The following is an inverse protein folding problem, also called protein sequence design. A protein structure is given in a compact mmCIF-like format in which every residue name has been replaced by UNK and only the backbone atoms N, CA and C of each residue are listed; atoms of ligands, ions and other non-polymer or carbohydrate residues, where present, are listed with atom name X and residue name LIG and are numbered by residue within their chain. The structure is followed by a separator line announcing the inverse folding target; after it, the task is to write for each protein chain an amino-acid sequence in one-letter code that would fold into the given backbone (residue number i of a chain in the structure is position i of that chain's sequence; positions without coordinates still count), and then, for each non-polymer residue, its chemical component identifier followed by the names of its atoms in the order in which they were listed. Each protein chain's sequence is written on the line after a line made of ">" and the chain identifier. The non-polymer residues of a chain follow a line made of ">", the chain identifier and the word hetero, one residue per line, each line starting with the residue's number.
data_IF_689488034297
#
_entry.id   IF_689488034297
#
_cell.length_a   1.000
_cell.length_b   1.000
_cell.length_c   1.000
_cell.angle_alpha   90.00
_cell.angle_beta   90.00
_cell.angle_gamma   90.00
#
_symmetry.space_group_name_H-M   'P 1'
#
loop_
_entity.id
_entity.type
_entity.pdbx_description
1 polymer ?
#
# COMPACT_ATOMS: atom_id res chain seq x y z
N UNK A 1 -13.72 18.33 -23.23
CA UNK A 1 -12.51 17.28 -23.38
C UNK A 1 -13.30 15.92 -23.44
N UNK A 2 -12.76 14.68 -24.03
CA UNK A 2 -13.14 13.73 -23.21
C UNK A 2 -12.26 13.42 -22.00
N UNK A 3 -12.54 13.12 -20.74
CA UNK A 3 -12.44 12.75 -20.04
C UNK A 3 -11.02 11.24 -20.20
N UNK A 4 -10.11 11.50 -19.57
CA UNK A 4 -8.71 10.52 -19.76
C UNK A 4 -9.26 8.91 -18.97
N UNK A 5 -9.32 8.34 -19.73
CA UNK A 5 -10.00 6.95 -18.98
C UNK A 5 -8.74 6.08 -18.40
N UNK A 6 -8.49 6.26 -17.04
CA UNK A 6 -7.81 4.94 -16.56
C UNK A 6 -8.25 4.14 -15.96
N UNK A 7 -7.61 2.67 -16.08
CA UNK A 7 -8.01 1.37 -15.48
C UNK A 7 -8.25 1.43 -13.53
N UNK A 8 -9.41 0.57 -13.64
CA UNK A 8 -9.74 0.65 -11.95
C UNK A 8 -9.70 -1.27 -11.76
N UNK A 9 -8.93 -1.54 -10.65
CA UNK A 9 -8.95 -2.99 -10.60
C UNK A 9 -9.03 -3.42 -9.17
N UNK A 10 -10.03 -3.87 -8.99
CA UNK A 10 -10.24 -5.00 -7.32
C UNK A 10 -10.49 -6.08 -7.41
N UNK A 11 -10.11 -6.68 -6.44
CA UNK A 11 -10.01 -7.85 -6.21
C UNK A 11 -11.03 -8.40 -5.03
N UNK A 12 -12.52 -9.43 -5.57
CA UNK A 12 -12.81 -9.60 -4.44
C UNK A 12 -12.21 -10.19 -3.29
N UNK A 13 -11.37 -11.00 -3.53
CA UNK A 13 -10.62 -11.95 -3.20
C UNK A 13 -9.12 -11.88 -2.82
N UNK A 14 -9.16 -11.88 -1.39
CA UNK A 14 -7.71 -11.18 -1.12
C UNK A 14 -6.29 -12.17 -1.67
N UNK A 15 -5.45 -12.05 -1.92
CA UNK A 15 -3.79 -12.87 -2.21
C UNK A 15 -3.02 -12.63 -1.44
N UNK A 16 -1.96 -13.64 -1.79
CA UNK A 16 -0.77 -13.40 -0.83
C UNK A 16 0.45 -12.54 -1.00
N UNK A 17 0.88 -11.84 -0.54
CA UNK A 17 2.09 -11.27 -0.54
C UNK A 17 3.23 -11.15 -2.23
N UNK A 18 3.25 -12.15 -2.68
CA UNK A 18 4.05 -12.58 -3.34
C UNK A 18 3.59 -12.48 -4.86
N UNK A 19 1.97 -12.46 -4.90
CA UNK A 19 1.44 -12.05 -5.85
C UNK A 19 0.78 -10.92 -5.91
N UNK A 20 0.64 -10.42 -4.92
CA UNK A 20 0.20 -8.71 -4.69
C UNK A 20 1.05 -8.07 -5.30
N UNK A 21 2.48 -8.15 -4.73
CA UNK A 21 3.21 -7.71 -5.46
C UNK A 21 3.84 -7.58 -6.51
N UNK A 22 3.80 -9.48 -6.82
CA UNK A 22 3.74 -9.79 -8.76
C UNK A 22 3.01 -9.25 -9.49
N UNK A 23 1.54 -8.73 -9.41
CA UNK A 23 0.70 -8.24 -9.37
C UNK A 23 0.73 -6.41 -9.85
N UNK A 24 1.43 -5.85 -9.54
CA UNK A 24 2.06 -4.65 -8.98
C UNK A 24 2.62 -4.27 -9.94
N UNK A 25 3.99 -4.93 -9.75
CA UNK A 25 5.20 -4.92 -10.93
C UNK A 25 4.71 -4.95 -12.52
N UNK A 26 3.88 -6.13 -12.49
CA UNK A 26 3.17 -7.18 -14.25
C UNK A 26 2.17 -5.48 -14.68
N UNK A 27 1.89 -5.31 -13.52
CA UNK A 27 0.74 -3.52 -13.83
C UNK A 27 2.14 -2.82 -14.49
N UNK A 28 3.21 -2.34 -13.44
CA UNK A 28 4.08 -1.16 -13.90
C UNK A 28 4.40 -1.39 -15.52
N UNK A 29 4.99 -3.13 -15.56
CA UNK A 29 5.42 -3.10 -17.26
C UNK A 29 4.85 -3.28 -17.74
N UNK A 30 3.26 -3.74 -17.81
CA UNK A 30 2.33 -3.40 -18.98
C UNK A 30 2.10 -2.08 -18.99
N UNK A 31 1.71 -0.82 -18.38
CA UNK A 31 2.00 0.61 -18.02
C UNK A 31 3.04 0.82 -19.41
N UNK A 32 4.28 0.66 -18.53
CA UNK A 32 5.83 1.19 -19.28
C UNK A 32 5.29 0.69 -20.75
N UNK A 33 4.96 -0.51 -21.27
CA UNK A 33 5.11 -0.92 -22.39
C UNK A 33 4.16 -0.76 -23.53
N UNK A 34 3.25 0.15 -22.68
CA UNK A 34 1.68 0.67 -23.25
C UNK A 34 0.56 -0.15 -23.47
N UNK A 35 1.05 -1.28 -23.03
CA UNK A 35 -0.18 -2.60 -23.48
C UNK A 35 -1.13 -2.20 -22.30
N UNK A 36 -1.11 -1.50 -21.39
CA UNK A 36 -2.06 -1.13 -20.62
C UNK A 36 -2.35 0.62 -20.14
N UNK A 37 -3.83 0.42 -19.63
CA UNK A 37 -4.03 2.12 -19.07
C UNK A 37 -3.12 2.38 -18.02
N UNK A 38 -3.09 3.65 -17.55
CA UNK A 38 -2.86 3.95 -15.95
C UNK A 38 -3.94 3.22 -15.15
N UNK A 39 -3.48 2.83 -14.09
CA UNK A 39 -4.27 1.84 -13.32
C UNK A 39 -4.09 1.96 -12.24
N UNK A 40 -5.30 2.36 -11.38
CA UNK A 40 -5.52 2.16 -9.94
C UNK A 40 -6.05 0.83 -9.76
N UNK A 41 -5.80 0.27 -8.71
CA UNK A 41 -5.96 -1.12 -8.15
C UNK A 41 -5.88 -0.91 -6.55
N UNK A 42 -6.54 -1.49 -6.03
CA UNK A 42 -7.33 -2.08 -4.37
C UNK A 42 -6.78 -3.45 -4.11
N UNK A 43 -6.81 -3.74 -3.19
CA UNK A 43 -6.31 -5.04 -2.90
C UNK A 43 -5.92 -5.25 -1.20
N UNK A 44 -5.99 -6.24 -0.82
CA UNK A 44 -6.00 -7.31 0.73
C UNK A 44 -5.14 -8.56 0.93
N UNK A 45 -4.27 -8.59 1.70
CA UNK A 45 -3.24 -9.72 1.89
C UNK A 45 -3.83 -10.54 2.82
N UNK A 46 -3.69 -12.01 2.03
CA UNK A 46 -4.32 -12.99 2.53
C UNK A 46 -3.02 -14.60 1.98
N UNK A 47 -2.15 -15.09 3.05
CA UNK A 47 -2.18 -14.59 4.64
C UNK A 47 -2.25 -13.00 4.82
N UNK A 48 -1.83 -12.61 6.45
CA UNK A 48 -1.59 -11.44 6.67
C UNK A 48 0.37 -11.33 6.41
N UNK A 49 0.58 -10.29 6.32
CA UNK A 49 1.97 -10.25 5.46
C UNK A 49 2.86 -8.71 6.15
N UNK A 50 4.45 -9.02 6.78
CA UNK A 50 5.15 -7.96 6.77
C UNK A 50 6.00 -7.63 5.69
N UNK A 51 5.96 -6.97 5.13
CA UNK A 51 6.77 -5.91 3.87
C UNK A 51 7.64 -5.55 4.50
N UNK A 52 9.01 -5.36 4.29
CA UNK A 52 10.14 -4.75 4.23
C UNK A 52 10.39 -3.96 2.82
N UNK A 53 11.19 -2.82 3.16
CA UNK A 53 11.63 -1.40 1.90
C UNK A 53 12.58 -2.22 1.35
N UNK A 54 12.69 -1.71 -0.20
CA UNK A 54 14.19 -2.02 -0.78
C UNK A 54 15.26 -2.08 -0.17
N UNK A 55 15.71 -1.29 0.72
CA UNK A 55 16.94 -0.59 1.33
C UNK A 55 16.58 -1.41 2.68
N UNK A 56 15.63 -2.55 3.64
CA UNK A 56 16.29 -2.80 4.53
C UNK A 56 16.62 -4.52 4.77
N UNK A 57 17.06 -4.71 5.63
CA UNK A 57 17.60 -5.98 5.93
C UNK A 57 16.60 -6.82 6.33
N UNK A 58 16.03 -8.14 5.74
CA UNK A 58 15.40 -8.68 6.65
C UNK A 58 15.43 -9.37 7.88
N UNK A 59 16.52 -9.99 8.15
CA UNK A 59 17.13 -10.58 9.22
C UNK A 59 17.32 -9.40 10.56
N UNK A 60 17.68 -8.47 10.11
CA UNK A 60 18.13 -7.47 11.12
C UNK A 60 15.97 -6.45 11.49
N UNK A 61 15.03 -7.09 10.57
CA UNK A 61 13.63 -6.24 11.23
C UNK A 61 12.80 -6.76 11.61
N UNK A 62 12.52 -7.89 10.70
CA UNK A 62 11.68 -9.12 10.63
C UNK A 62 11.97 -10.10 11.76
N UNK A 63 11.15 -10.38 12.73
CA UNK A 63 11.10 -12.23 13.50
C UNK A 63 10.50 -12.97 12.52
N UNK A 64 11.14 -13.77 11.89
CA UNK A 64 10.99 -14.73 10.76
C UNK A 64 10.16 -15.98 11.13
N UNK A 65 10.62 -16.10 12.50
CA UNK A 65 10.22 -16.99 13.68
C UNK A 65 8.47 -17.01 13.84
N UNK A 66 8.71 -15.81 14.73
CA UNK A 66 7.20 -15.35 14.83
C UNK A 66 6.23 -15.28 13.32
N UNK A 67 7.11 -14.85 12.40
CA UNK A 67 6.03 -14.66 11.37
C UNK A 67 5.48 -16.19 10.93
N UNK A 68 6.35 -16.79 11.05
CA UNK A 68 5.76 -18.32 10.92
C UNK A 68 5.12 -19.14 11.87
N UNK A 69 5.17 -19.07 13.01
CA UNK A 69 4.11 -19.60 13.69
C UNK A 69 2.68 -18.60 13.92
N UNK A 70 3.03 -17.61 13.46
CA UNK A 70 1.53 -16.96 13.47
C UNK A 70 1.12 -16.97 12.23
N UNK A 71 1.92 -18.09 10.94
CA UNK A 71 1.43 -17.73 10.14
C UNK A 71 1.23 -16.42 9.27
N UNK A 72 2.12 -15.41 9.26
CA UNK A 72 2.04 -13.97 8.61
C UNK A 72 3.40 -14.60 7.70
N UNK A 73 3.58 -13.78 6.15
CA UNK A 73 3.99 -13.87 5.39
C UNK A 73 4.95 -13.10 5.50
N UNK A 74 6.62 -12.80 4.85
CA UNK A 74 6.96 -11.84 5.14
C UNK A 74 7.44 -11.58 3.68
N UNK A 75 8.00 -10.56 3.04
CA UNK A 75 8.33 -9.67 1.75
C UNK A 75 9.11 -8.75 1.77
N UNK A 76 9.89 -8.55 0.55
CA UNK A 76 10.92 -7.09 0.28
C UNK A 76 9.79 -6.44 -1.05
N UNK A 77 9.52 -5.41 -0.36
CA UNK A 77 8.81 -4.92 -1.84
C UNK A 77 10.22 -3.99 -2.58
N UNK A 78 9.76 -3.56 -3.96
CA UNK A 78 10.17 -2.52 -4.87
C UNK A 78 10.35 -1.57 -4.25
N UNK A 79 9.48 -0.63 -3.46
CA UNK A 79 9.50 0.54 -3.31
C UNK A 79 9.98 1.08 -2.08
N UNK A 80 10.71 1.88 -1.06
CA UNK A 80 11.21 2.24 -0.37
C UNK A 80 10.47 2.23 1.17
N UNK A 81 11.03 2.77 1.98
CA UNK A 81 10.59 2.96 3.34
C UNK A 81 10.54 2.03 4.69
N UNK A 82 10.31 1.89 5.09
CA UNK A 82 10.10 0.93 6.66
C UNK A 82 9.43 -0.23 6.63
N UNK A 83 9.47 -0.88 7.43
CA UNK A 83 8.56 -2.12 7.86
C UNK A 83 6.82 -1.70 8.08
N UNK A 84 6.18 -2.73 7.26
CA UNK A 84 4.49 -2.35 7.36
C UNK A 84 4.21 -4.10 7.86
N UNK A 85 3.20 -3.64 8.68
CA UNK A 85 2.39 -5.13 8.66
C UNK A 85 1.03 -5.21 8.48
N UNK A 86 0.86 -5.92 7.36
CA UNK A 86 -0.50 -5.52 6.67
C UNK A 86 -1.52 -6.89 7.10
N UNK A 87 -2.45 -5.91 8.01
CA UNK A 87 -3.35 -7.15 8.61
C UNK A 87 -4.15 -7.28 7.10
N UNK A 88 -4.89 -8.73 7.07
CA UNK A 88 -5.96 -8.84 6.07
C UNK A 88 -7.17 -8.34 6.83
N UNK A 89 -7.32 -8.18 7.89
CA UNK A 89 -8.75 -7.66 8.27
C UNK A 89 -8.83 -5.99 9.13
N UNK A 90 -7.04 -5.85 8.99
CA UNK A 90 -6.74 -4.63 9.50
C UNK A 90 -6.59 -3.24 7.86
N UNK A 91 -6.38 -3.68 7.17
CA UNK A 91 -6.00 -2.49 5.50
C UNK A 91 -6.83 -3.10 4.59
N UNK A 92 -6.98 -1.62 3.75
CA UNK A 92 -6.90 -2.01 2.08
C UNK A 92 -5.76 -1.66 1.78
N UNK A 93 -5.25 -2.17 1.08
CA UNK A 93 -4.30 -1.63 0.00
C UNK A 93 -4.63 -0.63 -0.86
N UNK A 94 -4.19 0.33 -1.45
CA UNK A 94 -4.18 1.01 -3.29
C UNK A 94 -2.73 0.88 -3.62
N UNK A 95 -2.73 0.76 -5.26
CA UNK A 95 -1.36 0.71 -5.47
C UNK A 95 -2.06 2.14 -6.94
N UNK A 96 -1.32 2.64 -7.54
CA UNK A 96 -1.66 3.64 -8.73
C UNK A 96 0.09 3.22 -9.49
N UNK A 97 -0.55 2.97 -10.59
CA UNK A 97 0.44 2.73 -11.69
C UNK A 97 0.29 3.54 -12.86
N UNK A 98 1.04 4.42 -13.18
CA UNK A 98 0.72 5.54 -14.37
C UNK A 98 2.18 5.90 -14.61
N UNK A 99 2.17 6.93 -15.65
CA UNK A 99 3.05 7.23 -16.90
C UNK A 99 3.36 8.08 -16.01
N UNK A 100 4.89 8.43 -16.02
CA UNK A 100 5.37 9.51 -15.34
C UNK A 100 5.70 10.88 -15.85
N UNK A 101 5.38 10.61 -17.38
CA UNK A 101 5.22 11.91 -18.25
C UNK A 101 3.50 12.44 -18.36
N UNK A 102 2.70 11.63 -17.91
CA UNK A 102 1.15 11.99 -17.88
C UNK A 102 1.19 13.35 -16.41
N UNK A 103 0.46 13.98 -17.75
CA UNK A 103 0.58 15.57 -17.28
C UNK A 103 -0.17 15.76 -16.11
N UNK A 104 -0.94 14.86 -15.67
CA UNK A 104 -1.71 14.95 -14.49
C UNK A 104 -0.96 15.06 -13.49
N UNK A 105 0.47 14.22 -13.23
CA UNK A 105 1.23 13.86 -12.57
C UNK A 105 2.60 14.73 -12.48
N UNK A 106 2.45 15.82 -11.13
CA UNK A 106 4.08 16.53 -11.05
C UNK A 106 5.52 15.97 -11.32
N UNK A 107 6.44 16.38 -11.87
CA UNK A 107 7.77 15.87 -12.00
C UNK A 107 7.85 15.73 -10.79
N UNK A 108 8.03 16.06 -9.55
CA UNK A 108 8.68 16.22 -8.66
C UNK A 108 8.08 15.10 -7.96
N UNK A 109 8.83 13.91 -7.41
CA UNK A 109 8.40 12.97 -6.72
C UNK A 109 7.22 13.61 -4.66
N UNK A 110 8.09 14.16 -4.23
CA UNK A 110 7.36 15.15 -3.46
C UNK A 110 6.19 15.51 -3.94
N UNK A 111 6.00 16.15 -4.44
CA UNK A 111 4.34 16.74 -5.19
C UNK A 111 3.33 15.66 -6.11
N UNK A 112 4.35 14.19 -6.39
CA UNK A 112 3.50 13.11 -7.16
C UNK A 112 2.61 12.36 -5.44
N UNK A 113 4.10 12.34 -4.46
CA UNK A 113 3.02 11.89 -3.25
C UNK A 113 2.11 12.69 -2.78
N UNK A 114 2.37 14.14 -2.55
CA UNK A 114 1.26 15.49 -2.20
C UNK A 114 -0.20 15.01 -3.03
N UNK A 115 -0.17 14.91 -4.34
CA UNK A 115 -1.14 14.65 -5.33
C UNK A 115 -1.80 13.31 -4.83
N UNK A 116 -0.96 12.18 -5.09
CA UNK A 116 -2.02 10.78 -4.51
C UNK A 116 -2.31 10.64 -3.74
N UNK A 117 -1.38 11.16 -2.65
CA UNK A 117 -2.14 11.44 -1.18
C UNK A 117 -3.32 11.90 -0.82
N UNK A 118 -3.49 12.94 -1.67
CA UNK A 118 -4.69 14.43 -1.76
C UNK A 118 -5.89 13.62 -1.85
N UNK A 119 -5.78 12.29 -2.67
CA UNK A 119 -6.59 11.82 -3.60
C UNK A 119 -7.31 10.99 -2.38
N UNK A 120 -6.37 10.07 -1.18
CA UNK A 120 -6.50 9.28 -0.50
C UNK A 120 -7.31 10.07 0.80
N UNK A 121 -6.92 11.73 0.74
CA UNK A 121 -7.43 12.56 1.77
C UNK A 121 -8.84 12.91 1.58
N UNK A 122 -8.89 13.36 0.56
CA UNK A 122 -10.65 13.62 0.25
C UNK A 122 -11.60 12.23 0.10
N UNK A 123 -10.79 10.90 -0.07
CA UNK A 123 -11.80 9.64 0.54
C UNK A 123 -11.94 9.57 2.07
N UNK A 124 -10.68 9.86 2.34
CA UNK A 124 -11.06 9.92 4.03
C UNK A 124 -12.11 10.97 4.59
N UNK A 125 -11.67 11.75 4.28
CA UNK A 125 -12.90 13.10 4.08
C UNK A 125 -14.57 12.51 3.68
N UNK A 126 -15.06 11.81 2.53
CA UNK A 126 -15.99 11.64 2.39
C UNK A 126 -16.17 10.27 3.26
N UNK A 127 -15.28 9.41 4.23
CA UNK A 127 -15.65 8.54 5.28
C UNK A 127 -15.82 9.17 6.40
N UNK A 128 -16.24 10.90 6.43
CA UNK A 128 -16.43 11.44 7.80
C UNK A 128 -15.09 12.14 8.65
N UNK A 129 -13.37 11.70 7.92
CA UNK A 129 -12.06 11.79 8.82
C UNK A 129 -12.02 12.80 8.23
N UNK A 130 -11.55 14.04 9.03
CA UNK A 130 -10.44 15.41 8.56
C UNK A 130 -8.85 14.91 8.76
N UNK A 131 -7.95 14.25 7.97
CA UNK A 131 -6.76 14.13 7.65
C UNK A 131 -6.16 15.04 6.96
N UNK A 132 -4.73 15.00 6.84
CA UNK A 132 -4.15 16.10 5.90
C UNK A 132 -2.35 15.28 5.50
N UNK A 133 -2.20 15.42 4.28
CA UNK A 133 -0.90 14.65 3.95
C UNK A 133 0.16 15.55 4.69
N UNK A 134 1.08 14.86 5.13
CA UNK A 134 2.46 15.21 5.95
C UNK A 134 3.66 14.56 5.08
N UNK A 135 4.73 15.45 4.72
CA UNK A 135 5.73 14.97 3.96
C UNK A 135 6.60 13.95 5.23
N UNK A 136 7.05 12.62 4.01
CA UNK A 136 7.31 12.76 2.95
C UNK A 136 6.18 11.63 1.97
N UNK A 137 5.72 10.98 3.24
CA UNK A 137 4.59 9.91 2.26
C UNK A 137 3.12 9.66 3.30
N UNK A 138 3.31 10.20 4.57
CA UNK A 138 2.07 10.12 5.53
C UNK A 138 0.76 10.76 5.54
N UNK A 139 0.14 10.59 5.66
CA UNK A 139 -1.66 11.36 5.74
C UNK A 139 -2.16 10.97 7.46
N UNK A 140 -2.11 11.72 8.03
CA UNK A 140 -2.19 12.31 9.21
C UNK A 140 -3.49 13.01 9.68
N UNK A 141 -4.18 12.21 10.95
CA UNK A 141 -5.37 13.30 11.44
C UNK A 141 -4.96 14.87 12.05
N UNK A 142 -6.23 15.33 11.03
CA UNK A 142 -5.91 16.50 12.04
C UNK A 142 -6.56 16.94 13.42
N UNK A 143 -7.15 16.01 13.94
CA UNK A 143 -7.90 16.23 15.54
C UNK A 143 -6.37 15.98 16.31
N UNK A 144 -5.84 14.91 15.73
CA UNK A 144 -4.78 14.32 17.02
C UNK A 144 -3.33 14.32 16.30
N UNK A 145 -3.30 14.30 15.28
CA UNK A 145 -1.90 14.53 14.36
C UNK A 145 -1.50 12.79 14.28
N UNK A 146 -2.16 11.94 14.62
CA UNK A 146 -1.83 10.46 13.92
C UNK A 146 -1.77 9.83 13.06
N UNK A 147 -1.12 8.88 11.85
CA UNK A 147 -1.23 8.43 11.37
C UNK A 147 -2.33 7.59 11.14
N UNK A 148 -2.96 7.49 9.96
CA UNK A 148 -4.01 7.06 8.89
C UNK A 148 -3.89 5.93 8.03
N UNK A 149 -3.01 6.55 7.36
CA UNK A 149 -2.38 5.71 6.26
C UNK A 149 -0.83 6.12 5.97
N UNK A 150 0.17 5.71 5.60
CA UNK A 150 1.32 5.71 4.99
C UNK A 150 1.61 5.15 3.45
N UNK A 151 2.48 5.97 2.56
CA UNK A 151 2.41 4.91 1.11
C UNK A 151 4.17 4.90 0.79
N UNK A 152 4.03 4.49 -0.45
CA UNK A 152 5.67 4.13 -1.03
C UNK A 152 5.90 4.44 -1.81
N UNK A 153 6.69 4.70 -2.85
CA UNK A 153 7.27 4.82 -4.17
C UNK A 153 8.23 4.64 -4.55
N UNK A 154 7.58 4.14 -5.98
CA UNK A 154 9.22 3.99 -7.09
C UNK A 154 9.03 4.35 -8.41
N UNK A 155 9.90 5.31 -9.13
CA UNK A 155 9.69 5.49 -10.40
C UNK A 155 10.52 4.47 -11.13
N UNK A 156 10.43 3.72 -12.15
CA UNK A 156 11.00 2.80 -13.10
C UNK A 156 10.67 2.73 -14.09
N UNK A 157 11.48 2.57 -15.15
CA UNK A 157 11.00 2.32 -16.55
C UNK A 157 10.04 3.21 -17.14
N UNK A 158 10.15 4.39 -16.59
CA UNK A 158 8.85 5.63 -17.02
C UNK A 158 8.08 5.31 -16.41
N UNK A 159 7.32 4.76 -15.44
CA UNK A 159 6.43 4.54 -14.81
C UNK A 159 6.36 5.00 -13.37
N UNK A 160 5.49 5.75 -12.51
CA UNK A 160 5.29 5.62 -10.74
C UNK A 160 4.36 4.34 -10.68
N UNK A 161 5.32 3.74 -9.91
CA UNK A 161 4.41 3.50 -9.18
C UNK A 161 4.25 3.52 -7.48
N UNK A 162 3.54 4.06 -6.99
CA UNK A 162 2.89 4.21 -5.56
C UNK A 162 1.73 3.49 -5.04
N UNK A 163 2.21 2.93 -4.01
CA UNK A 163 1.29 2.28 -3.22
C UNK A 163 1.10 2.61 -1.74
N UNK A 164 -0.20 2.16 -1.06
CA UNK A 164 0.01 2.70 0.20
C UNK A 164 -1.35 1.87 1.04
N UNK A 165 -1.17 1.91 2.76
CA UNK A 165 -2.04 1.76 3.27
C UNK A 165 -3.26 2.61 3.99
N UNK A 166 -4.87 2.00 3.91
CA UNK A 166 -5.96 2.76 5.01
C UNK A 166 -5.95 1.75 5.83
N UNK A 167 -5.68 2.20 6.96
CA UNK A 167 -5.64 1.48 8.50
C UNK A 167 -7.23 1.13 8.27
N UNK A 168 -7.84 0.07 8.66
CA UNK A 168 -9.42 0.03 9.18
C UNK A 168 -9.09 -0.35 10.52
N UNK A 169 -8.72 -0.89 10.82
CA UNK A 169 -7.84 -1.09 12.12
C UNK A 169 -6.81 -1.65 12.43
N UNK A 170 -6.08 -1.32 13.89
CA UNK A 170 -4.74 -1.58 14.25
C UNK A 170 -4.36 -2.01 15.10
N UNK A 171 -3.81 -3.46 15.19
CA UNK A 171 -3.22 -4.23 16.07
C UNK A 171 -1.52 -3.76 16.58
N UNK A 172 -1.38 -3.23 17.27
CA UNK A 172 -0.07 -2.45 17.72
C UNK A 172 1.06 -3.55 18.09
N UNK A 173 0.56 -4.31 19.26
CA UNK A 173 1.19 -5.50 19.77
C UNK A 173 1.55 -6.19 18.87
N UNK A 174 0.31 -7.37 17.80
CA UNK A 174 0.71 -7.87 16.75
C UNK A 174 1.97 -7.43 15.94
N UNK A 175 1.70 -6.35 15.60
CA UNK A 175 2.62 -5.61 14.45
C UNK A 175 4.49 -5.90 15.43
N UNK A 176 4.46 -5.91 16.41
CA UNK A 176 5.49 -5.55 17.12
C UNK A 176 6.17 -7.45 17.48
N UNK A 177 5.07 -8.12 17.80
CA UNK A 177 5.97 -9.66 17.83
C UNK A 177 5.85 -9.78 16.73
N UNK A 178 6.29 -9.48 15.56
CA UNK A 178 6.52 -9.54 14.12
C UNK A 178 8.18 -8.77 13.47
N UNK A 179 8.16 -8.21 14.56
CA UNK A 179 9.75 -7.10 14.13
C UNK A 179 10.75 -7.58 15.13
N UNK A 180 11.88 -7.67 14.50
CA UNK A 180 12.99 -7.70 15.83
C UNK A 180 13.18 -6.57 16.71
N UNK A 181 13.47 -7.00 18.11
CA UNK A 181 13.28 -6.03 18.76
C UNK A 181 14.42 -6.21 19.72
N UNK A 182 14.96 -5.25 20.47
CA UNK A 182 16.47 -5.74 21.45
C UNK A 182 15.98 -6.14 22.31
N UNK A 183 14.94 -5.98 23.33
CA UNK A 183 14.28 -6.93 24.67
C UNK A 183 12.61 -6.11 24.45
N UNK A 184 12.41 -7.22 25.51
CA UNK A 184 10.92 -6.66 26.09
C UNK A 184 10.57 -5.40 26.40
N UNK A 185 11.24 -4.75 27.44
CA UNK A 185 11.44 -3.26 27.79
C UNK A 185 11.37 -2.06 26.65
N UNK A 186 11.65 -2.62 25.54
CA UNK A 186 12.26 -1.57 24.42
C UNK A 186 11.11 -1.62 23.66
N UNK A 187 10.50 -3.11 23.20
CA UNK A 187 8.88 -3.48 22.80
C UNK A 187 8.17 -3.11 22.96
N UNK A 188 8.18 -3.14 24.35
CA UNK A 188 6.81 -1.80 25.53
C UNK A 188 7.23 -0.39 24.92
N UNK A 189 7.78 -0.15 24.98
CA UNK A 189 8.08 1.72 24.75
C UNK A 189 7.49 1.71 23.56
N UNK A 190 8.12 0.72 22.18
CA UNK A 190 7.20 0.98 21.21
C UNK A 190 6.53 0.83 20.75
N UNK A 191 5.44 0.20 21.80
CA UNK A 191 4.02 -0.34 21.71
C UNK A 191 3.18 0.88 21.74
N UNK A 192 4.05 1.59 22.51
CA UNK A 192 2.99 2.87 23.56
C UNK A 192 3.72 3.81 22.52
N UNK A 193 4.48 3.92 21.96
CA UNK A 193 4.91 5.23 21.18
C UNK A 193 3.73 5.32 19.98
N UNK A 194 4.03 3.79 19.32
CA UNK A 194 2.78 3.45 18.12
C UNK A 194 1.21 3.27 18.33
N UNK A 195 1.25 3.50 19.51
CA UNK A 195 -0.42 3.88 20.28
C UNK A 195 -0.75 5.35 20.26
N UNK A 196 0.11 6.05 20.12
CA UNK A 196 0.46 7.76 20.51
C UNK A 196 0.48 8.00 18.93
N UNK A 197 0.37 7.31 17.80
CA UNK A 197 1.03 8.23 16.77
C UNK A 197 0.05 7.24 15.38
N UNK A 198 -0.15 6.14 16.08
CA UNK A 198 -1.01 5.57 14.54
C UNK A 198 -2.42 5.44 14.99
N UNK A 199 -3.13 5.71 14.20
CA UNK A 199 -4.77 5.53 14.21
C UNK A 199 -5.46 4.51 13.02
N UNK A 200 -6.54 4.38 13.23
CA UNK A 200 -7.39 3.49 12.58
C UNK A 200 -8.55 4.52 12.19
N UNK A 201 -9.42 3.89 10.91
CA UNK A 201 -11.07 4.19 10.75
C UNK A 201 -11.68 3.67 12.20
N UNK A 202 -12.03 2.42 12.27
CA UNK A 202 -12.54 1.75 13.83
C UNK A 202 -12.08 2.94 15.25
N UNK A 203 -10.97 3.16 15.25
CA UNK A 203 -10.93 4.22 16.45
C UNK A 203 -11.34 5.52 16.29
N UNK A 204 -10.99 6.24 15.43
CA UNK A 204 -11.56 7.46 14.51
C UNK A 204 -13.48 7.55 14.81
N UNK A 205 -13.64 6.74 14.25
CA UNK A 205 -15.85 6.72 13.42
C UNK A 205 -16.14 5.67 14.60
N UNK A 206 -15.58 4.83 15.94
CA UNK A 206 -16.28 3.90 16.59
C UNK A 206 -17.06 2.68 15.91
N UNK A 207 -16.61 2.54 14.79
CA UNK A 207 -17.09 0.98 14.02
C UNK A 207 -16.18 0.94 12.96
N UNK A 208 -15.70 -0.14 12.71
CA UNK A 208 -14.57 -0.21 11.08
C UNK A 208 -15.75 -0.47 9.97
N UNK A 209 -15.39 0.69 9.03
CA UNK A 209 -16.56 0.88 7.83
C UNK A 209 -15.94 -0.81 7.30
N UNK A 210 -17.31 -0.91 6.33
CA UNK A 210 -16.59 -1.98 5.06
C UNK A 210 -15.85 -2.11 4.42
N UNK A 211 -15.00 -2.81 3.76
CA UNK A 211 -13.86 -3.03 2.61
C UNK A 211 -14.90 -1.90 1.41
N UNK A 212 -15.88 -2.34 1.05
CA UNK A 212 -16.69 -2.01 0.12
C UNK A 212 -16.54 -0.24 0.26
N UNK A 213 -16.78 0.34 1.36
CA UNK A 213 -17.10 1.92 1.84
C UNK A 213 -15.77 2.35 1.57
N UNK A 214 -14.72 1.67 1.98
CA UNK A 214 -13.62 2.30 2.25
C UNK A 214 -12.94 2.41 0.42
N UNK A 215 -13.03 1.34 -0.28
CA UNK A 215 -12.99 1.36 -1.48
C UNK A 215 -13.84 2.52 -2.54
N UNK A 216 -15.07 2.34 -2.65
CA UNK A 216 -15.95 3.45 -3.11
C UNK A 216 -15.18 4.91 -3.03
N UNK A 217 -15.02 5.10 -1.14
CA UNK A 217 -14.83 6.87 -1.02
C UNK A 217 -12.91 7.12 -1.48
N UNK A 218 -11.92 6.12 -1.41
CA UNK A 218 -11.04 6.02 -2.36
C UNK A 218 -10.46 5.96 -4.10
N UNK A 219 -11.82 5.39 -4.30
CA UNK A 219 -12.15 5.74 -6.01
C UNK A 219 -12.76 7.08 -6.16
N UNK A 220 -13.75 7.57 -5.50
CA UNK A 220 -14.22 9.12 -5.66
C UNK A 220 -13.06 10.10 -5.02
N UNK A 221 -12.37 10.34 -4.32
CA UNK A 221 -11.33 10.81 -3.81
C UNK A 221 -9.67 10.87 -4.86
N UNK A 222 -9.82 9.30 -5.30
CA UNK A 222 -8.61 9.45 -6.37
C UNK A 222 -9.27 10.19 -7.66
N UNK A 223 -9.98 9.57 -8.33
CA UNK A 223 -10.81 10.13 -9.46
C UNK A 223 -10.65 11.70 -9.66
N UNK A 224 -11.28 12.27 -8.26
CA UNK A 224 -11.21 13.62 -8.62
C UNK A 224 -9.92 14.34 -8.19
N UNK A 225 -8.84 13.50 -7.32
CA UNK A 225 -7.37 14.37 -7.38
C UNK A 225 -6.98 14.50 -8.67
N UNK A 226 -7.07 13.16 -9.68
CA UNK A 226 -6.62 12.88 -10.69
C UNK A 226 -6.89 13.46 -12.27
N UNK A 227 -8.27 13.82 -12.03
CA UNK A 227 -9.25 14.38 -12.58
C UNK A 227 -9.12 13.25 -14.07
N UNK A 228 -9.60 12.15 -13.78
CA UNK A 228 -10.17 11.00 -14.63
C UNK A 228 -11.25 10.41 -14.32
N UNK A 229 -11.82 9.99 -15.44
CA UNK A 229 -12.75 8.98 -15.55
C UNK A 229 -12.21 7.23 -14.75
N UNK A 230 -12.75 6.42 -14.11
CA UNK A 230 -11.86 5.39 -14.01
C UNK A 230 -13.20 4.27 -14.29
N UNK A 231 -12.49 3.32 -15.06
CA UNK A 231 -13.12 2.47 -15.69
C UNK A 231 -12.75 1.08 -15.03
N UNK A 232 -13.41 0.24 -14.41
CA UNK A 232 -13.69 -1.36 -13.93
C UNK A 232 -13.11 -1.82 -15.11
N UNK A 233 -11.81 -2.93 -15.19
CA UNK A 233 -11.50 -3.81 -16.10
C UNK A 233 -10.98 -4.94 -15.27
N UNK A 234 -11.02 -6.29 -16.05
CA UNK A 234 -10.10 -7.40 -15.17
C UNK A 234 -8.63 -7.06 -15.31
N UNK A 235 -8.10 -7.87 -14.41
CA UNK A 235 -6.98 -8.38 -14.82
C UNK A 235 -6.98 -9.12 -15.63
N UNK A 236 -5.97 -8.91 -17.32
CA UNK A 236 -5.96 -9.49 -17.95
C UNK A 236 -4.92 -11.07 -18.10
N UNK A 237 -5.01 -11.80 -18.50
CA UNK A 237 -4.54 -13.30 -18.58
C UNK A 237 -2.98 -13.16 -18.90
N UNK A 238 -2.48 -11.86 -19.81
CA UNK A 238 -1.26 -11.51 -19.99
C UNK A 238 -0.63 -11.33 -18.32
N UNK A 239 -1.50 -9.97 -18.07
CA UNK A 239 -0.54 -9.63 -16.62
C UNK A 239 -0.94 -10.74 -15.56
N UNK A 240 -1.76 -11.10 -15.48
CA UNK A 240 -1.91 -12.79 -14.80
C UNK A 240 -0.97 -14.10 -14.22
N UNK A 241 -0.39 -14.24 -15.60
CA UNK A 241 0.54 -15.00 -15.88
C UNK A 241 1.95 -14.42 -15.52
N UNK A 242 2.23 -13.14 -16.01
CA UNK A 242 3.18 -12.20 -15.72
C UNK A 242 3.68 -11.99 -13.82
N UNK A 243 2.07 -11.69 -13.06
CA UNK A 243 2.15 -11.69 -11.98
C UNK A 243 3.20 -12.89 -11.12
N UNK A 244 2.26 -13.97 -11.82
CA UNK A 244 2.86 -15.49 -11.40
C UNK A 244 4.03 -15.80 -10.94
N UNK A 245 4.71 -15.42 -12.86
CA UNK A 245 5.80 -15.88 -13.13
C UNK A 245 6.95 -14.49 -12.39
N UNK A 246 6.55 -13.63 -11.90
CA UNK A 246 7.33 -12.13 -11.22
C UNK A 246 7.21 -12.92 -9.63
N UNK A 247 6.14 -13.28 -9.04
CA UNK A 247 5.95 -13.81 -7.44
C UNK A 247 7.02 -14.64 -7.37
N UNK A 248 7.00 -15.46 -8.03
CA UNK A 248 7.78 -16.82 -8.42
C UNK A 248 9.60 -16.80 -8.26
N UNK A 249 9.53 -16.01 -9.48
CA UNK A 249 11.22 -16.07 -10.16
C UNK A 249 11.91 -14.53 -9.22
N UNK A 250 10.99 -13.52 -8.95
CA UNK A 250 11.92 -12.32 -7.89
C UNK A 250 11.12 -12.56 -6.41
N UNK A 251 9.75 -12.33 -5.94
CA UNK A 251 9.64 -12.38 -4.95
C UNK A 251 9.63 -13.39 -3.66
N UNK A 252 9.52 -14.56 -3.97
CA UNK A 252 9.97 -15.84 -3.20
C UNK A 252 10.97 -16.39 -3.49
N UNK A 253 12.18 -15.51 -4.54
CA UNK A 253 13.36 -15.69 -4.17
C UNK A 253 14.40 -14.91 -3.32
N UNK A 254 15.01 -16.19 -2.40
CA UNK A 254 15.94 -15.91 -1.81
C UNK A 254 16.57 -15.31 -1.58
N UNK A 255 17.58 -14.94 -2.39
CA UNK A 255 18.49 -13.89 -2.94
C UNK A 255 18.03 -12.36 -2.92
N UNK A 256 16.80 -12.40 -3.51
CA UNK A 256 15.93 -10.81 -3.42
C UNK A 256 15.34 -10.88 -1.83
N UNK A 257 14.97 -11.84 -1.35
CA UNK A 257 14.44 -11.97 0.06
C UNK A 257 15.65 -11.08 1.30
N UNK A 258 16.60 -11.56 0.95
CA UNK A 258 17.37 -11.35 2.19
C UNK A 258 19.14 -10.78 1.45
N UNK A 259 18.76 -10.02 0.15
CA UNK A 259 20.31 -9.34 -0.21
C UNK A 259 20.66 -8.48 0.49
N UNK A 260 20.26 -8.34 1.77
CA UNK A 260 21.04 -7.41 2.36
C UNK A 260 20.54 -7.93 3.81
#
# INVERSE_FOLDING_TARGET
>A
MSEEKWRLIWVENAADCYYNMGLDKAIQEAVAAHEAKNTIRFYRWKPSAVSIGYFQSMNKVVNIENCKEKKVDYIRRITGGGAVYHDFEGELTYSVNCLDDDPRLPREISKIYEKICGGVVLGLMELGIEAEFKPINDINLKSNGKKISGSALTRKSGVILQHGTILRKVNVEKMFSLLVVPDEKFKAKMISSAKERVSSLEEELGVAPSFEKIRNAMINGLSSVLDVELIHEKISDVEQESANRIAHELFKDEEWLFKR
#
